data_IF_379410053404
#
_entry.id   IF_379410053404
#
_cell.length_a   1.000
_cell.length_b   1.000
_cell.length_c   1.000
_cell.angle_alpha   90.00
_cell.angle_beta   90.00
_cell.angle_gamma   90.00
#
_symmetry.space_group_name_H-M   'P 1'
#
loop_
_entity.id
_entity.type
_entity.pdbx_description
1 polymer ?
#
# COMPACT_ATOMS: atom_id res chain seq x y z
N UNK A 1 -34.13 -7.83 -3.14
CA UNK A 1 -35.65 -7.99 -3.30
C UNK A 1 -36.06 -9.04 -4.10
N UNK A 2 -37.06 -9.81 -4.03
CA UNK A 2 -37.37 -10.70 -4.74
C UNK A 2 -38.06 -10.26 -5.71
N UNK A 3 -37.64 -11.39 -7.14
CA UNK A 3 -38.91 -11.60 -8.44
C UNK A 3 -40.62 -11.50 -7.62
N UNK A 4 -41.18 -10.61 -7.83
CA UNK A 4 -42.85 -10.86 -8.02
C UNK A 4 -43.36 -11.24 -9.37
N UNK A 5 -44.27 -12.73 -9.75
CA UNK A 5 -44.79 -12.38 -10.70
C UNK A 5 -46.56 -12.74 -10.54
N UNK A 6 -46.94 -11.49 -10.76
CA UNK A 6 -48.40 -11.46 -11.53
C UNK A 6 -49.25 -12.08 -12.33
N UNK A 7 -50.49 -12.49 -12.24
CA UNK A 7 -50.95 -12.90 -13.83
C UNK A 7 -51.79 -11.63 -13.89
N UNK A 8 -51.62 -10.78 -15.38
CA UNK A 8 -52.48 -9.70 -15.89
C UNK A 8 -53.80 -10.40 -15.99
N UNK A 9 -54.68 -11.17 -15.88
CA UNK A 9 -55.97 -11.97 -16.19
C UNK A 9 -57.27 -10.99 -15.78
N UNK A 10 -56.95 -10.06 -17.44
CA UNK A 10 -57.68 -9.34 -17.59
C UNK A 10 -58.20 -7.99 -16.89
N UNK A 11 -57.04 -7.97 -15.81
CA UNK A 11 -56.92 -6.10 -15.01
C UNK A 11 -56.54 -4.99 -15.49
N UNK A 12 -56.90 -3.83 -15.48
CA UNK A 12 -56.84 -2.85 -16.06
C UNK A 12 -55.60 -1.96 -14.82
N UNK A 13 -55.49 -2.47 -13.68
CA UNK A 13 -55.57 -2.11 -12.29
C UNK A 13 -54.84 -2.93 -11.61
N UNK A 14 -53.42 -3.34 -11.53
CA UNK A 14 -52.89 -3.96 -10.48
C UNK A 14 -51.78 -3.61 -9.51
N UNK A 15 -52.22 -4.07 -8.10
CA UNK A 15 -51.65 -3.20 -7.02
C UNK A 15 -51.07 -4.12 -6.60
N UNK A 16 -49.39 -3.55 -6.90
CA UNK A 16 -48.57 -4.86 -6.56
C UNK A 16 -47.59 -4.15 -5.01
N UNK A 17 -48.44 -4.93 -4.00
CA UNK A 17 -47.59 -4.20 -2.54
C UNK A 17 -46.52 -5.25 -2.73
N UNK A 18 -45.08 -4.95 -2.67
CA UNK A 18 -43.58 -5.25 -2.88
C UNK A 18 -43.15 -5.60 -1.56
N UNK A 19 -43.29 -6.91 -0.84
CA UNK A 19 -42.72 -7.68 0.09
C UNK A 19 -41.18 -6.98 0.34
N UNK A 20 -40.79 -6.60 1.51
CA UNK A 20 -39.63 -6.20 2.07
C UNK A 20 -38.60 -7.67 1.85
N UNK A 21 -37.90 -7.81 1.04
CA UNK A 21 -37.14 -8.97 0.86
C UNK A 21 -35.84 -8.21 1.55
N UNK A 22 -35.76 -9.21 2.96
CA UNK A 22 -34.54 -8.91 3.85
C UNK A 22 -33.29 -9.87 2.86
N UNK A 23 -32.55 -8.98 2.63
CA UNK A 23 -31.28 -9.66 1.84
C UNK A 23 -30.24 -9.65 3.54
N UNK A 24 -30.08 -10.45 4.42
CA UNK A 24 -29.27 -10.63 5.02
C UNK A 24 -28.15 -10.91 4.71
N UNK A 25 -26.91 -10.18 3.66
CA UNK A 25 -26.08 -10.40 3.50
C UNK A 25 -25.32 -11.08 4.14
N UNK A 26 -25.15 -12.91 4.87
CA UNK A 26 -24.02 -13.29 5.39
C UNK A 26 -22.54 -12.97 4.80
N UNK A 27 -22.01 -12.31 5.55
CA UNK A 27 -20.94 -11.69 5.24
C UNK A 27 -20.05 -13.03 5.62
N UNK A 28 -19.47 -13.88 4.30
CA UNK A 28 -18.87 -15.56 4.83
C UNK A 28 -17.41 -14.77 4.91
N UNK A 29 -16.50 -14.86 5.99
CA UNK A 29 -14.88 -14.52 6.10
C UNK A 29 -14.42 -15.77 6.35
N UNK A 30 -13.16 -15.87 5.04
CA UNK A 30 -11.97 -16.99 4.91
C UNK A 30 -11.39 -16.81 6.25
N UNK A 31 -11.58 -17.91 7.34
CA UNK A 31 -10.75 -17.98 8.23
C UNK A 31 -9.33 -18.67 8.22
N UNK A 32 -8.26 -18.44 9.09
CA UNK A 32 -6.86 -19.63 9.34
C UNK A 32 -6.64 -20.75 8.68
N UNK A 33 -7.95 -21.53 8.03
CA UNK A 33 -7.85 -22.56 7.49
C UNK A 33 -8.54 -23.11 6.33
N UNK A 34 -8.87 -22.05 5.51
CA UNK A 34 -9.31 -22.17 4.71
C UNK A 34 -10.83 -22.30 4.76
N UNK A 35 -11.56 -22.61 6.49
CA UNK A 35 -12.64 -22.86 6.53
C UNK A 35 -13.49 -20.93 6.32
N UNK A 36 -14.87 -21.60 5.55
CA UNK A 36 -15.75 -19.94 6.28
C UNK A 36 -16.47 -20.40 7.39
N UNK A 37 -16.37 -19.04 7.95
CA UNK A 37 -17.18 -18.81 9.08
C UNK A 37 -17.86 -17.41 8.80
N UNK A 38 -19.22 -17.59 9.01
CA UNK A 38 -19.68 -15.98 9.53
C UNK A 38 -18.72 -15.51 10.28
N UNK A 39 -18.84 -13.98 9.91
CA UNK A 39 -17.98 -12.89 10.85
C UNK A 39 -18.32 -12.64 12.08
N UNK A 40 -19.73 -12.95 12.19
CA UNK A 40 -20.52 -12.43 13.65
C UNK A 40 -20.05 -14.16 14.54
N UNK A 41 -19.63 -15.38 14.22
CA UNK A 41 -19.27 -16.18 14.87
C UNK A 41 -17.85 -15.97 15.51
N UNK A 42 -17.18 -15.34 15.30
CA UNK A 42 -15.60 -15.04 15.51
C UNK A 42 -15.94 -13.83 16.90
N UNK A 43 -15.04 -14.56 18.11
CA UNK A 43 -14.77 -13.66 19.10
C UNK A 43 -13.85 -13.11 19.42
N UNK A 44 -13.38 -12.26 17.88
CA UNK A 44 -11.88 -11.58 17.73
C UNK A 44 -11.86 -10.64 16.45
N UNK A 45 -11.47 -9.39 17.07
CA UNK A 45 -11.15 -8.70 16.07
C UNK A 45 -10.87 -9.08 14.53
N UNK A 46 -11.10 -9.08 13.43
CA UNK A 46 -11.61 -9.35 12.07
C UNK A 46 -11.74 -8.45 11.20
N UNK A 47 -10.94 -8.26 9.77
CA UNK A 47 -11.29 -7.28 8.64
C UNK A 47 -10.90 -8.03 7.69
N UNK A 48 -11.89 -8.58 6.86
CA UNK A 48 -11.71 -8.87 5.32
C UNK A 48 -12.15 -7.91 4.36
N UNK A 49 -10.75 -7.70 3.68
CA UNK A 49 -11.51 -6.93 2.37
C UNK A 49 -11.11 -7.94 0.73
N UNK A 50 -12.22 -8.07 0.08
CA UNK A 50 -12.34 -9.18 -0.81
C UNK A 50 -11.84 -8.41 -2.06
N UNK A 51 -12.04 -9.23 -3.03
CA UNK A 51 -11.36 -8.93 -4.24
C UNK A 51 -11.76 -7.63 -4.86
N UNK A 52 -12.65 -7.40 -4.89
CA UNK A 52 -13.20 -6.10 -5.44
C UNK A 52 -12.31 -4.94 -5.02
N UNK A 53 -12.24 -4.57 -3.56
CA UNK A 53 -12.14 -3.63 -3.21
C UNK A 53 -10.24 -3.37 -3.46
N UNK A 54 -9.51 -4.79 -3.48
CA UNK A 54 -8.33 -4.91 -3.70
C UNK A 54 -7.84 -4.98 -5.26
N UNK A 55 -8.65 -5.23 -5.98
CA UNK A 55 -8.93 -4.43 -7.63
C UNK A 55 -9.10 -3.53 -8.18
N UNK A 56 -9.64 -2.30 -7.11
CA UNK A 56 -10.11 -1.37 -7.12
C UNK A 56 -8.95 -0.32 -7.80
N UNK A 57 -7.93 -0.23 -6.83
CA UNK A 57 -6.80 0.27 -7.00
C UNK A 57 -5.76 0.51 -8.04
N UNK A 58 -5.61 -0.72 -8.64
CA UNK A 58 -5.26 -1.07 -9.96
C UNK A 58 -3.56 -1.21 -9.67
N UNK A 59 -3.40 -1.11 -8.43
CA UNK A 59 -1.74 -1.29 -7.56
C UNK A 59 -1.22 -2.60 -8.11
N UNK A 60 0.24 -2.13 -8.63
CA UNK A 60 1.10 -3.16 -8.84
C UNK A 60 1.75 -4.34 -7.73
N UNK A 61 1.58 -3.26 -6.25
CA UNK A 61 1.37 -3.95 -5.20
C UNK A 61 0.28 -4.10 -4.14
N UNK A 62 -0.38 -4.94 -4.21
CA UNK A 62 -1.56 -5.20 -3.13
C UNK A 62 -1.60 -5.00 -1.90
N UNK A 63 -0.22 -5.01 -1.10
CA UNK A 63 -0.14 -4.67 -0.04
C UNK A 63 -0.86 -3.09 0.30
N UNK A 64 -0.93 -1.77 -0.45
CA UNK A 64 -1.00 -0.63 -0.56
C UNK A 64 -2.42 -0.25 -0.95
N UNK A 65 -3.29 -1.88 -1.12
CA UNK A 65 -4.72 -1.06 -1.60
C UNK A 65 -5.34 -1.48 0.01
N UNK A 66 -4.62 -2.32 0.62
CA UNK A 66 -5.60 -2.69 2.12
C UNK A 66 -5.03 -1.19 2.87
N UNK A 67 -4.44 -0.01 2.29
CA UNK A 67 -4.11 0.88 3.01
C UNK A 67 -5.30 2.12 3.59
N UNK A 68 -5.88 2.71 4.93
CA UNK A 68 -7.08 3.24 5.16
C UNK A 68 -8.07 2.20 5.07
N UNK A 69 -8.24 0.71 4.60
CA UNK A 69 -9.16 -0.03 4.38
C UNK A 69 -9.49 -1.09 6.08
N UNK A 70 -8.02 -1.57 6.34
CA UNK A 70 -8.21 -1.94 7.65
C UNK A 70 -7.53 -1.36 9.39
N UNK A 71 -8.55 -1.13 10.00
CA UNK A 71 -8.30 -0.18 10.94
C UNK A 71 -7.36 -1.11 11.83
N UNK A 72 -6.31 -0.04 12.37
CA UNK A 72 -4.94 -0.35 13.46
C UNK A 72 -3.98 -1.56 11.92
N UNK A 73 -4.20 -1.06 10.91
CA UNK A 73 -3.18 -1.71 9.71
C UNK A 73 -2.22 -0.39 9.26
N UNK A 74 -0.78 -0.31 9.59
CA UNK A 74 0.10 0.34 8.87
C UNK A 74 0.80 -0.51 7.81
N UNK A 75 1.22 0.11 6.61
CA UNK A 75 1.53 -0.13 5.70
C UNK A 75 2.90 0.81 5.65
N UNK A 76 3.96 0.61 5.31
CA UNK A 76 4.98 1.58 5.18
C UNK A 76 5.35 1.16 3.87
N UNK A 77 5.89 1.46 2.69
CA UNK A 77 6.41 1.34 1.41
C UNK A 77 7.73 2.08 1.17
N UNK A 78 8.52 1.53 0.89
CA UNK A 78 9.75 2.69 0.30
C UNK A 78 9.27 3.22 -1.09
N UNK A 79 10.03 4.09 -1.55
CA UNK A 79 10.10 4.41 -2.74
C UNK A 79 10.54 3.81 -3.41
N UNK A 80 10.02 4.22 -4.97
CA UNK A 80 9.68 3.36 -6.07
C UNK A 80 8.83 2.12 -6.63
N UNK A 81 8.83 1.48 -8.02
CA UNK A 81 7.61 1.07 -7.92
C UNK A 81 7.50 -0.36 -8.01
N UNK A 82 8.40 -1.09 -7.60
CA UNK A 82 8.75 -2.24 -6.68
C UNK A 82 9.16 -2.23 -5.40
N UNK A 83 9.15 -1.02 -4.67
CA UNK A 83 9.40 -0.80 -3.45
C UNK A 83 8.85 -1.75 -2.39
N UNK A 84 9.54 -2.39 -1.36
CA UNK A 84 9.20 -3.12 -0.47
C UNK A 84 8.21 -2.56 0.28
N UNK A 85 7.36 -3.38 0.71
CA UNK A 85 6.15 -3.09 1.96
C UNK A 85 6.52 -3.77 3.05
N UNK A 86 6.41 -2.78 4.12
CA UNK A 86 6.47 -3.58 5.77
C UNK A 86 4.91 -3.37 6.31
N UNK A 87 4.28 -4.56 6.76
CA UNK A 87 3.21 -4.22 7.59
C UNK A 87 3.05 -4.57 8.82
N UNK A 88 2.55 -3.45 9.75
CA UNK A 88 2.56 -3.59 11.37
C UNK A 88 1.22 -3.75 11.53
N UNK A 89 1.26 -4.35 12.59
CA UNK A 89 -0.82 -4.25 13.06
C UNK A 89 -0.76 -3.92 14.77
N UNK A 90 -1.13 -2.80 14.79
CA UNK A 90 -1.56 -1.90 15.91
C UNK A 90 0.01 -1.65 16.90
N UNK A 91 0.94 -1.19 15.76
CA UNK A 91 2.37 -0.38 15.90
C UNK A 91 3.32 -1.62 16.19
N UNK A 92 4.59 -0.90 17.06
CA UNK A 92 5.29 -1.49 16.98
C UNK A 92 5.51 -2.18 18.61
N UNK A 93 5.55 -3.68 18.46
CA UNK A 93 5.66 -4.35 19.98
C UNK A 93 7.38 -4.52 20.56
N UNK A 94 8.38 -4.35 19.48
CA UNK A 94 9.42 -4.55 19.82
C UNK A 94 10.65 -3.80 19.08
N UNK A 95 11.50 -3.62 19.88
CA UNK A 95 12.72 -2.91 20.02
C UNK A 95 13.77 -3.09 18.37
N UNK A 96 13.60 -4.19 18.18
CA UNK A 96 13.89 -4.78 17.24
C UNK A 96 12.99 -4.43 15.64
N UNK A 97 13.72 -3.03 15.22
CA UNK A 97 13.10 -3.01 13.67
C UNK A 97 12.50 -3.95 12.81
N UNK A 98 12.71 -4.97 12.66
CA UNK A 98 12.43 -6.52 11.83
C UNK A 98 11.71 -7.18 12.43
N UNK A 99 11.19 -7.06 13.80
CA UNK A 99 10.40 -8.09 14.84
C UNK A 99 9.33 -7.74 14.95
N UNK A 100 8.67 -7.05 14.15
CA UNK A 100 7.46 -5.76 14.33
C UNK A 100 6.63 -6.51 12.97
N UNK A 101 6.62 -7.17 11.94
CA UNK A 101 5.56 -7.48 10.54
C UNK A 101 4.39 -8.24 11.03
N UNK A 102 3.84 -8.51 10.30
CA UNK A 102 2.64 -9.54 10.78
C UNK A 102 3.29 -10.37 9.79
N UNK A 103 2.61 -11.21 10.45
CA UNK A 103 2.67 -12.68 9.57
C UNK A 103 1.95 -13.00 8.21
N UNK A 104 2.62 -13.27 7.29
CA UNK A 104 1.72 -12.98 5.63
C UNK A 104 1.83 -14.56 5.95
N UNK A 105 0.12 -14.88 5.70
CA UNK A 105 -0.19 -16.30 5.02
C UNK A 105 -0.82 -16.23 3.95
N UNK A 106 -0.38 -17.12 2.50
CA UNK A 106 -1.11 -17.51 1.22
C UNK A 106 -1.13 -18.58 1.33
N UNK A 107 -2.67 -19.29 0.63
CA UNK A 107 -3.57 -20.18 1.03
C UNK A 107 -3.20 -21.15 1.81
N UNK A 108 -2.97 -20.69 3.39
CA UNK A 108 -2.42 -21.32 4.08
C UNK A 108 -0.88 -21.93 4.51
N UNK A 109 0.22 -21.54 3.78
CA UNK A 109 1.50 -21.27 3.76
C UNK A 109 2.32 -19.80 4.13
N UNK A 110 2.90 -20.06 4.97
CA UNK A 110 3.35 -18.93 5.58
C UNK A 110 4.94 -17.86 4.62
N UNK A 111 4.70 -17.11 4.01
CA UNK A 111 4.98 -16.03 3.04
C UNK A 111 6.56 -15.65 3.75
N UNK A 112 7.71 -15.02 3.45
CA UNK A 112 8.75 -14.34 3.79
C UNK A 112 8.58 -13.24 3.44
N UNK A 113 8.26 -11.97 4.03
CA UNK A 113 7.98 -10.84 3.80
C UNK A 113 9.59 -10.10 3.55
N UNK A 114 10.48 -10.54 3.66
CA UNK A 114 12.07 -10.24 3.91
C UNK A 114 12.10 -8.96 2.65
N UNK A 115 12.61 -7.88 2.65
CA UNK A 115 12.77 -6.87 1.65
C UNK A 115 14.39 -7.53 1.18
N UNK A 116 14.31 -7.56 0.09
CA UNK A 116 16.12 -7.62 -1.11
C UNK A 116 16.56 -6.25 -1.00
N UNK A 117 17.17 -5.97 -0.75
CA UNK A 117 18.22 -4.72 -0.79
C UNK A 117 19.66 -4.72 -1.29
N UNK A 118 20.19 -3.64 -1.61
CA UNK A 118 22.00 -3.84 -1.74
C UNK A 118 21.69 -2.08 -0.98
N UNK A 119 22.96 -2.97 0.52
CA UNK A 119 23.15 -2.14 1.36
C UNK A 119 22.53 -2.40 2.86
N UNK A 120 23.15 -2.03 4.13
CA UNK A 120 23.04 -2.64 5.41
C UNK A 120 22.35 -1.21 6.14
N UNK A 121 22.29 0.14 5.50
CA UNK A 121 22.37 1.47 6.66
C UNK A 121 22.00 2.32 6.39
N UNK A 122 20.19 2.70 6.57
CA UNK A 122 19.77 3.76 6.50
C UNK A 122 20.71 5.19 6.19
N UNK A 123 20.64 5.86 5.08
CA UNK A 123 20.79 7.35 4.55
C UNK A 123 22.03 8.00 4.72
N UNK A 124 23.35 7.57 5.86
CA UNK A 124 24.35 8.19 6.27
C UNK A 124 25.67 7.25 5.61
N UNK A 125 25.43 6.07 4.68
CA UNK A 125 26.84 5.79 4.35
C UNK A 125 27.13 6.00 2.59
N UNK A 126 28.02 5.75 2.09
CA UNK A 126 28.70 6.09 1.01
C UNK A 126 27.71 5.22 -0.25
N UNK A 127 26.29 4.49 0.28
CA UNK A 127 25.93 3.36 -0.88
C UNK A 127 24.73 4.19 -0.81
N UNK A 128 24.32 4.42 -1.59
CA UNK A 128 22.57 4.81 -2.25
C UNK A 128 22.23 3.05 -2.57
N UNK A 129 20.98 2.94 -0.88
CA UNK A 129 20.51 1.29 -0.85
C UNK A 129 19.33 1.46 -1.84
N UNK A 130 19.24 0.19 -2.88
CA UNK A 130 18.58 0.50 -3.36
C UNK A 130 17.57 -0.89 -2.99
N UNK A 131 16.32 -0.79 -3.05
CA UNK A 131 15.35 -1.48 -2.76
C UNK A 131 14.69 -2.29 -3.74
N UNK A 132 14.86 -3.71 -4.09
CA UNK A 132 14.92 -4.91 -4.94
C UNK A 132 13.31 -5.39 -4.46
N UNK A 133 12.58 -4.75 -3.75
CA UNK A 133 11.27 -5.40 -2.97
C UNK A 133 11.25 -6.37 -2.41
N UNK A 134 10.10 -7.13 -1.87
CA UNK A 134 10.31 -8.41 -1.48
C UNK A 134 8.77 -9.24 -1.70
N UNK A 135 9.17 -10.43 -1.70
CA UNK A 135 8.38 -11.38 -1.89
C UNK A 135 6.58 -11.01 -1.82
N UNK A 136 6.03 -9.79 -1.28
CA UNK A 136 5.04 -9.18 -1.24
C UNK A 136 4.71 -8.81 -2.18
N UNK A 137 4.88 -8.36 -3.13
CA UNK A 137 4.78 -7.78 -4.25
C UNK A 137 5.24 -8.69 -5.53
N UNK A 138 5.41 -10.26 -5.16
CA UNK A 138 5.50 -11.41 -6.80
C UNK A 138 3.97 -11.95 -6.70
N UNK A 139 2.95 -11.19 -5.43
CA UNK A 139 1.72 -11.68 -5.67
C UNK A 139 1.07 -11.13 -6.62
N UNK A 140 0.60 -11.40 -7.85
CA UNK A 140 -0.67 -10.60 -8.71
C UNK A 140 -2.19 -9.93 -7.97
N UNK A 141 -2.22 -8.68 -7.64
CA UNK A 141 -3.21 -8.28 -6.89
C UNK A 141 -4.94 -8.99 -7.69
N UNK A 142 -4.82 -9.23 -8.71
CA UNK A 142 -5.87 -9.96 -9.66
C UNK A 142 -6.68 -11.19 -9.24
N UNK A 143 -4.61 -12.36 -8.95
CA UNK A 143 -5.30 -13.45 -8.05
C UNK A 143 -5.69 -13.31 -6.85
N UNK A 144 -5.96 -12.59 -5.98
CA UNK A 144 -6.27 -12.72 -4.56
C UNK A 144 -8.33 -12.30 -5.13
N UNK A 145 -8.64 -13.31 -4.16
CA UNK A 145 -10.02 -13.81 -3.85
C UNK A 145 -10.45 -12.90 -2.51
N UNK A 146 -9.43 -12.97 -1.64
CA UNK A 146 -9.54 -11.88 -0.17
C UNK A 146 -8.35 -12.26 0.30
N UNK A 147 -8.76 -11.01 1.45
CA UNK A 147 -7.29 -11.07 2.30
C UNK A 147 -8.08 -10.79 3.93
N UNK A 148 -7.84 -11.09 4.59
CA UNK A 148 -8.38 -11.59 5.97
C UNK A 148 -7.40 -10.83 7.33
N UNK A 149 -7.29 -10.25 7.59
CA UNK A 149 -6.68 -9.62 8.98
C UNK A 149 -6.95 -9.89 9.95
N UNK A 150 -5.92 -10.79 10.81
CA UNK A 150 -6.07 -11.16 12.29
C UNK A 150 -5.50 -10.45 13.18
N UNK A 151 -6.18 -9.21 13.80
CA UNK A 151 -5.78 -8.56 14.50
C UNK A 151 -5.06 -8.33 15.90
N UNK A 152 -5.03 -9.86 16.48
CA UNK A 152 -4.89 -10.14 17.77
C UNK A 152 -4.79 -11.24 18.28
N UNK A 153 -3.61 -11.47 19.29
CA UNK A 153 -2.99 -13.04 19.14
C UNK A 153 -3.62 -14.16 19.91
N UNK A 154 -5.03 -13.80 20.00
CA UNK A 154 -5.92 -14.55 20.21
C UNK A 154 -6.29 -15.43 18.99
N UNK A 155 -6.69 -14.40 17.91
CA UNK A 155 -6.81 -15.05 16.96
C UNK A 155 -6.15 -15.52 16.04
N UNK A 156 -4.20 -15.34 16.45
CA UNK A 156 -3.90 -15.59 15.20
C UNK A 156 -2.81 -16.92 16.21
N UNK A 157 -3.27 -17.46 17.05
CA UNK A 157 -2.88 -18.72 18.20
C UNK A 157 -2.43 -20.05 17.08
N UNK A 158 -2.96 -19.94 16.75
CA UNK A 158 -3.06 -21.51 15.09
C UNK A 158 -1.70 -21.01 14.27
N UNK A 159 -1.14 -20.18 14.22
CA UNK A 159 0.32 -19.71 13.54
C UNK A 159 1.60 -19.83 14.24
N UNK A 160 1.54 -19.84 16.25
CA UNK A 160 2.43 -19.64 16.86
C UNK A 160 2.73 -18.10 17.52
N UNK A 161 4.11 -18.43 17.49
CA UNK A 161 4.96 -17.25 18.28
C UNK A 161 5.16 -15.81 17.04
N UNK A 162 4.95 -16.30 15.82
CA UNK A 162 5.37 -15.37 14.50
C UNK A 162 3.67 -14.71 14.52
N UNK A 163 2.66 -15.03 14.95
CA UNK A 163 1.92 -14.51 15.09
C UNK A 163 1.01 -13.46 15.84
N UNK A 164 1.98 -13.43 16.91
CA UNK A 164 2.15 -12.57 18.14
C UNK A 164 2.04 -10.99 17.36
N UNK A 165 2.50 -10.57 16.25
CA UNK A 165 2.25 -9.48 15.62
C UNK A 165 0.62 -9.08 14.55
N UNK A 166 -0.14 -10.03 14.81
CA UNK A 166 -0.88 -10.77 13.86
C UNK A 166 -0.86 -11.25 12.71
N UNK A 167 -1.95 -11.24 11.53
CA UNK A 167 -1.72 -12.29 10.88
C UNK A 167 -2.20 -11.96 9.63
N UNK A 168 -1.70 -11.77 8.46
CA UNK A 168 -2.84 -11.40 7.43
C UNK A 168 -2.75 -12.81 6.05
N UNK A 169 -3.87 -13.26 6.16
CA UNK A 169 -3.97 -14.14 5.35
C UNK A 169 -4.76 -14.21 3.83
N UNK A 170 -4.32 -14.30 2.35
CA UNK A 170 -4.74 -14.29 1.78
C UNK A 170 -5.22 -15.43 1.10
N UNK A 171 -5.93 -15.17 0.19
CA UNK A 171 -6.62 -16.72 -0.36
C UNK A 171 -6.74 -16.33 -1.85
N UNK A 172 -6.45 -16.87 -2.36
CA UNK A 172 -6.21 -16.77 -4.09
C UNK A 172 -7.83 -17.18 -4.52
N UNK A 173 -7.77 -16.71 -5.79
CA UNK A 173 -9.08 -17.21 -6.61
C UNK A 173 -8.89 -18.93 -7.19
N UNK A 174 -9.95 -19.89 -6.54
CA UNK A 174 -9.93 -20.87 -6.71
C UNK A 174 -11.05 -21.25 -8.13
N UNK A 175 -10.54 -22.23 -8.78
CA UNK A 175 -11.64 -22.81 -9.57
C UNK A 175 -12.72 -22.89 -9.43
N UNK A 176 -13.67 -21.98 -9.94
CA UNK A 176 -15.55 -21.94 -9.94
C UNK A 176 -15.94 -22.78 -11.10
N UNK A 177 -16.82 -23.53 -11.17
CA UNK A 177 -17.53 -23.53 -12.24
C UNK A 177 -18.41 -22.28 -12.85
N UNK A 178 -17.86 -22.19 -13.86
CA UNK A 178 -18.69 -20.71 -14.68
C UNK A 178 -20.00 -21.17 -14.40
N UNK A 179 -20.65 -20.38 -14.23
CA UNK A 179 -21.88 -20.80 -15.03
C UNK A 179 -22.57 -20.22 -16.59
N UNK A 180 -21.35 -19.20 -16.82
CA UNK A 180 -21.35 -18.97 -18.19
C UNK A 180 -20.13 -18.68 -19.09
N UNK A 181 -20.07 -19.36 -20.09
CA UNK A 181 -18.76 -19.17 -21.14
C UNK A 181 -17.53 -19.94 -20.17
N UNK A 182 -16.53 -19.33 -21.09
CA UNK A 182 -14.80 -20.46 -21.18
C UNK A 182 -14.46 -19.83 -19.79
N UNK A 183 -15.09 -19.16 -19.30
CA UNK A 183 -14.46 -18.56 -17.69
C UNK A 183 -12.88 -17.45 -18.09
N UNK A 184 -12.90 -16.45 -19.19
CA UNK A 184 -11.54 -16.34 -19.15
C UNK A 184 -12.08 -14.66 -18.83
N UNK A 185 -10.86 -13.90 -17.89
CA UNK A 185 -10.89 -12.51 -17.53
C UNK A 185 -9.58 -11.91 -18.62
N UNK A 186 -9.91 -10.80 -18.58
CA UNK A 186 -8.69 -9.47 -19.19
C UNK A 186 -8.69 -8.56 -18.30
N UNK A 187 -7.36 -7.80 -17.81
CA UNK A 187 -7.41 -6.68 -17.31
C UNK A 187 -6.25 -6.15 -18.01
N UNK A 188 -6.33 -4.93 -18.47
CA UNK A 188 -5.63 -4.04 -18.64
C UNK A 188 -5.74 -2.32 -18.13
N UNK A 189 -4.17 -1.98 -17.55
CA UNK A 189 -4.64 -0.32 -17.11
C UNK A 189 -3.39 -0.11 -17.45
N UNK A 190 -3.22 1.57 -17.71
CA UNK A 190 -2.10 2.19 -17.95
C UNK A 190 -2.41 3.73 -16.89
N UNK A 191 -1.08 3.47 -16.33
CA UNK A 191 -0.46 4.61 -15.34
C UNK A 191 0.41 5.14 -15.64
N UNK A 192 -0.04 6.82 -15.32
CA UNK A 192 1.28 8.02 -15.32
C UNK A 192 1.67 8.43 -13.85
N UNK A 193 2.88 8.54 -13.59
CA UNK A 193 3.66 8.99 -12.05
C UNK A 193 4.28 10.25 -12.62
N UNK A 194 3.88 11.43 -11.64
CA UNK A 194 4.55 12.89 -11.57
C UNK A 194 5.07 13.15 -9.80
N UNK A 195 5.66 13.95 -9.42
CA UNK A 195 6.31 13.95 -8.65
C UNK A 195 5.48 14.96 -8.20
N UNK A 196 5.10 14.23 -6.53
CA UNK A 196 3.81 14.67 -5.52
C UNK A 196 4.12 15.89 -5.14
N UNK A 197 5.77 16.43 -4.36
CA UNK A 197 5.64 17.42 -3.87
C UNK A 197 7.38 17.77 -4.28
N UNK A 198 7.67 18.87 -4.86
CA UNK A 198 8.72 19.76 -4.82
C UNK A 198 9.20 20.22 -3.79
N UNK A 199 10.76 20.02 -3.21
CA UNK A 199 10.71 21.06 -2.20
C UNK A 199 10.41 22.59 -2.75
N UNK A 200 10.50 23.19 -1.56
CA UNK A 200 9.89 24.80 -1.83
C UNK A 200 11.49 25.42 -1.64
N UNK A 201 12.13 25.63 -3.13
CA UNK A 201 12.85 26.36 -3.59
C UNK A 201 12.76 27.91 -3.40
N UNK A 202 13.77 28.42 -2.77
CA UNK A 202 13.98 29.99 -2.73
C UNK A 202 14.94 30.93 -4.10
N UNK A 203 14.24 31.61 -4.46
CA UNK A 203 15.12 32.32 -5.77
C UNK A 203 15.45 33.73 -5.08
N UNK A 204 15.40 34.58 -4.08
CA UNK A 204 15.60 35.69 -3.38
C UNK A 204 16.93 36.03 -3.30
N UNK A 205 17.71 34.77 -2.90
CA UNK A 205 18.96 34.81 -2.46
C UNK A 205 20.07 33.50 -2.50
N UNK A 206 21.28 34.51 -3.36
CA UNK A 206 22.26 33.08 -4.15
C UNK A 206 23.21 33.02 -3.08
N UNK A 207 23.54 31.79 -3.58
CA UNK A 207 24.86 31.22 -2.73
C UNK A 207 26.19 32.55 -1.62
N UNK A 208 25.89 32.16 -0.50
CA UNK A 208 26.51 32.60 0.99
C UNK A 208 27.42 32.28 1.02
N UNK A 209 28.57 32.41 0.44
CA UNK A 209 29.71 31.83 1.42
C UNK A 209 30.91 33.36 1.75
N UNK A 210 31.52 33.32 2.60
CA UNK A 210 32.53 34.33 2.94
C UNK A 210 32.95 35.54 2.81
N UNK A 211 31.33 36.18 3.22
CA UNK A 211 30.83 37.81 2.91
C UNK A 211 31.41 38.04 1.67
N UNK A 212 31.19 37.24 0.91
CA UNK A 212 31.85 38.18 -0.71
C UNK A 212 30.56 37.77 -1.92
N UNK A 213 30.48 38.87 -2.41
CA UNK A 213 29.13 39.14 -3.59
C UNK A 213 29.50 38.42 -4.73
N UNK A 214 30.56 37.64 -4.77
CA UNK A 214 30.50 36.93 -6.49
C UNK A 214 30.79 35.20 -6.02
N UNK A 215 30.57 34.83 -6.99
CA UNK A 215 30.48 33.26 -7.56
C UNK A 215 32.09 33.09 -7.93
N UNK A 216 32.82 32.21 -7.41
CA UNK A 216 34.48 31.37 -8.08
C UNK A 216 34.10 30.37 -7.70
N UNK A 217 34.49 29.71 -8.77
CA UNK A 217 34.91 27.96 -9.42
C UNK A 217 36.29 28.34 -8.87
N UNK A 218 36.81 27.66 -7.58
CA UNK A 218 37.85 27.00 -7.36
C UNK A 218 39.09 28.39 -7.07
N UNK A 219 40.40 28.57 -6.81
CA UNK A 219 40.90 29.28 -6.41
C UNK A 219 41.01 30.26 -8.04
N UNK A 220 41.14 31.46 -8.03
CA UNK A 220 41.43 32.45 -9.14
C UNK A 220 42.40 33.49 -8.50
N UNK A 221 43.10 34.19 -9.36
CA UNK A 221 43.52 35.48 -9.22
C UNK A 221 42.79 36.25 -8.21
N UNK A 222 41.54 36.32 -8.50
CA UNK A 222 40.46 37.27 -7.30
C UNK A 222 40.29 36.47 -6.71
N UNK A 223 40.62 35.65 -6.27
CA UNK A 223 40.48 35.10 -4.45
C UNK A 223 40.27 33.80 -3.73
N UNK A 224 39.70 33.17 -3.31
CA UNK A 224 39.29 31.50 -3.05
C UNK A 224 38.16 31.06 -3.34
N UNK A 225 37.95 29.58 -3.74
CA UNK A 225 36.46 29.41 -3.77
C UNK A 225 35.59 29.83 -3.55
N UNK A 226 34.27 30.17 -3.93
CA UNK A 226 33.23 30.49 -2.92
C UNK A 226 32.43 29.91 -2.88
N UNK A 227 32.75 27.95 -3.02
CA UNK A 227 31.66 27.24 -3.03
C UNK A 227 31.25 27.22 -1.37
N UNK A 228 29.71 26.99 -1.61
CA UNK A 228 28.94 26.37 -0.93
C UNK A 228 27.26 26.44 -1.11
N UNK A 229 26.56 25.48 -0.37
CA UNK A 229 25.34 24.50 -0.44
C UNK A 229 24.24 25.41 0.13
N UNK A 230 24.66 26.07 0.76
CA UNK A 230 24.20 27.38 1.35
C UNK A 230 23.32 29.12 0.67
N UNK A 231 22.12 28.82 0.64
CA UNK A 231 21.24 30.36 0.12
C UNK A 231 21.41 31.55 0.80
N UNK A 232 22.33 31.37 2.02
CA UNK A 232 22.08 32.55 2.39
C UNK A 232 23.06 33.88 2.36
N UNK A 233 22.91 33.91 0.86
CA UNK A 233 23.91 35.02 0.28
C UNK A 233 23.27 36.15 -0.21
N UNK A 234 24.17 37.31 -0.86
CA UNK A 234 22.97 38.58 -1.20
C UNK A 234 21.92 38.15 -2.21
N UNK A 235 20.84 39.04 -2.18
CA UNK A 235 19.88 38.99 -2.58
C UNK A 235 20.13 39.14 -4.10
N UNK A 236 19.60 37.96 -4.92
CA UNK A 236 19.26 38.10 -6.32
C UNK A 236 18.84 39.79 -7.23
N UNK A 237 20.47 40.90 -8.05
CA UNK A 237 20.07 41.70 -8.29
C UNK A 237 19.54 42.02 -9.48
N UNK A 238 18.73 41.63 -10.17
CA UNK A 238 18.37 42.06 -12.01
C UNK A 238 19.67 42.58 -12.90
N UNK A 239 20.12 43.64 -12.25
CA UNK A 239 21.10 44.60 -12.86
C UNK A 239 22.68 43.95 -12.69
N UNK A 240 22.62 42.86 -12.23
CA UNK A 240 23.95 42.40 -12.00
C UNK A 240 23.78 41.03 -12.78
N UNK A 241 24.94 40.99 -13.74
CA UNK A 241 25.57 40.00 -14.29
C UNK A 241 26.14 38.75 -13.45
N UNK A 242 25.02 38.04 -12.86
CA UNK A 242 25.74 36.57 -11.86
C UNK A 242 25.62 35.60 -12.83
N UNK A 243 26.75 34.51 -13.17
CA UNK A 243 26.72 33.47 -13.74
C UNK A 243 25.69 32.33 -13.17
N UNK A 244 24.66 31.89 -14.21
CA UNK A 244 23.95 30.74 -14.46
C UNK A 244 24.78 29.47 -14.20
N UNK A 245 24.45 28.75 -12.80
CA UNK A 245 25.50 27.55 -12.45
C UNK A 245 24.49 26.40 -13.21
#
# INVERSE_FOLDING_TARGET
MKLQKEPVAGRNVINIALKPGALALEEVVVTALGIERAEKALGYAQTTVGSDKISESHQTNWTKALTGKVAGLSISSVGGPNGSAKISLRGDNSLNSSGNEALVILDGIPINSKTIGSGFKSYMGDDNAVDYGSRLSDINPDDIESVSVLKGPSASALYGSRAANGVIIITTKSGSKSDKGIGITFNSSVSWEDVLHWPHYQYEYGEGSNNSAYYSYGNSEDGISTIATATFGPKFDANKKIFPV
#
